data_IF_256121731393
#
_entry.id   IF_256121731393
#
_cell.length_a   1.000
_cell.length_b   1.000
_cell.length_c   1.000
_cell.angle_alpha   90.00
_cell.angle_beta   90.00
_cell.angle_gamma   90.00
#
_symmetry.space_group_name_H-M   'P 1'
#
loop_
_entity.id
_entity.type
_entity.pdbx_description
1 polymer ?
#
# COMPACT_ATOMS: atom_id res chain seq x y z
N UNK A 1 2.40 -7.47 1.46
CA UNK A 1 3.63 -8.60 2.40
C UNK A 1 3.97 -9.91 1.58
N UNK A 2 5.47 -9.66 1.09
CA UNK A 2 5.99 -10.48 0.96
C UNK A 2 6.00 -12.03 1.74
N UNK A 3 5.75 -13.37 0.84
CA UNK A 3 5.66 -14.51 1.53
C UNK A 3 6.93 -14.69 2.91
N UNK A 4 7.87 -14.23 2.87
CA UNK A 4 9.35 -14.20 4.33
C UNK A 4 8.96 -13.51 4.98
N UNK A 5 7.95 -12.14 4.65
CA UNK A 5 7.53 -10.90 5.83
C UNK A 5 6.42 -11.91 6.34
N UNK A 6 5.33 -12.48 5.90
CA UNK A 6 3.91 -13.17 6.47
C UNK A 6 4.80 -14.10 7.22
N UNK A 7 5.52 -14.85 7.03
CA UNK A 7 5.45 -16.10 7.67
C UNK A 7 6.67 -15.45 8.91
N UNK A 8 7.19 -14.29 8.89
CA UNK A 8 8.27 -13.82 10.26
C UNK A 8 6.71 -12.94 11.29
N UNK A 9 6.09 -12.21 10.69
CA UNK A 9 4.72 -12.16 11.57
C UNK A 9 3.81 -13.14 11.91
N UNK A 10 3.56 -14.41 11.28
CA UNK A 10 2.78 -15.09 11.81
C UNK A 10 3.63 -15.76 13.03
N UNK A 11 4.86 -16.67 13.01
CA UNK A 11 5.70 -16.71 13.36
C UNK A 11 5.77 -16.33 15.19
N UNK A 12 6.02 -14.85 14.47
CA UNK A 12 5.93 -14.18 15.68
C UNK A 12 4.47 -13.67 16.79
N UNK A 13 3.42 -13.71 15.70
CA UNK A 13 1.97 -14.26 16.42
C UNK A 13 2.29 -15.19 17.60
N UNK A 14 2.93 -16.18 17.15
CA UNK A 14 2.87 -17.85 17.28
C UNK A 14 3.54 -17.96 18.22
N UNK A 15 4.81 -17.31 18.44
CA UNK A 15 5.42 -16.88 19.60
C UNK A 15 4.93 -16.38 21.15
N UNK A 16 4.49 -15.21 21.26
CA UNK A 16 3.82 -14.48 21.84
C UNK A 16 2.36 -15.37 22.26
N UNK A 17 1.74 -16.09 21.39
CA UNK A 17 0.32 -16.83 22.30
C UNK A 17 0.84 -17.97 22.85
N UNK A 18 1.86 -18.40 22.35
CA UNK A 18 2.19 -19.93 23.66
C UNK A 18 3.24 -19.12 24.47
N UNK A 19 3.55 -17.90 25.02
CA UNK A 19 4.28 -17.43 25.91
C UNK A 19 3.07 -16.81 26.65
N UNK A 20 2.26 -16.76 26.52
CA UNK A 20 0.52 -16.45 27.21
C UNK A 20 0.04 -17.67 27.39
N UNK A 21 0.44 -18.82 27.36
CA UNK A 21 0.48 -19.68 27.26
C UNK A 21 -1.44 -20.27 26.68
N UNK A 22 -1.80 -19.57 25.98
CA UNK A 22 -3.13 -19.21 25.08
C UNK A 22 -3.27 -20.61 24.23
N UNK A 23 -4.29 -21.58 24.18
CA UNK A 23 -4.18 -22.66 22.97
C UNK A 23 -5.37 -21.86 21.37
N UNK A 24 -5.09 -22.07 20.54
CA UNK A 24 -5.51 -21.62 19.07
C UNK A 24 -7.00 -21.79 19.43
N UNK A 25 -7.52 -22.56 20.09
CA UNK A 25 -9.03 -22.77 20.29
C UNK A 25 -9.44 -21.70 21.29
N UNK A 26 -8.40 -21.25 22.13
CA UNK A 26 -9.25 -20.74 23.04
C UNK A 26 -9.06 -19.08 22.31
N UNK A 27 -8.35 -18.59 21.66
CA UNK A 27 -7.83 -17.55 20.85
C UNK A 27 -9.23 -17.30 19.74
N UNK A 28 -9.27 -18.60 19.17
CA UNK A 28 -10.52 -18.62 18.18
C UNK A 28 -11.96 -18.52 18.63
N UNK A 29 -12.15 -18.96 20.12
CA UNK A 29 -12.99 -18.53 20.92
C UNK A 29 -13.33 -17.22 21.62
N UNK A 30 -12.38 -16.58 21.43
CA UNK A 30 -12.54 -15.14 22.12
C UNK A 30 -12.59 -14.52 20.99
N UNK A 31 -12.66 -14.19 19.96
CA UNK A 31 -12.87 -13.55 18.67
C UNK A 31 -13.56 -13.92 18.33
N UNK A 32 -14.29 -14.92 18.27
CA UNK A 32 -15.04 -15.21 17.31
C UNK A 32 -14.84 -15.92 15.99
N UNK A 33 -14.05 -17.01 15.93
CA UNK A 33 -12.99 -17.27 14.83
C UNK A 33 -12.83 -18.89 15.02
N UNK A 34 -12.35 -19.52 13.82
CA UNK A 34 -11.93 -20.97 13.78
C UNK A 34 -10.75 -21.28 13.87
N UNK A 35 -10.39 -21.84 15.08
CA UNK A 35 -8.93 -22.41 15.05
C UNK A 35 -7.91 -22.88 13.90
N UNK A 36 -8.77 -23.24 12.74
CA UNK A 36 -8.20 -23.06 11.19
C UNK A 36 -8.22 -21.41 11.24
N UNK A 37 -8.64 -20.08 11.52
CA UNK A 37 -8.48 -19.01 11.01
C UNK A 37 -6.98 -18.70 11.82
N UNK A 38 -7.16 -19.03 12.88
CA UNK A 38 -5.74 -18.67 13.60
C UNK A 38 -4.70 -19.53 13.57
N UNK A 39 -4.59 -20.28 13.16
CA UNK A 39 -3.39 -21.36 12.65
C UNK A 39 -2.93 -20.79 11.04
N UNK A 40 -4.06 -20.59 9.89
CA UNK A 40 -3.52 -20.25 8.98
C UNK A 40 -3.27 -18.59 8.52
N UNK A 41 -3.25 -17.83 10.26
CA UNK A 41 -2.67 -16.53 10.35
C UNK A 41 -1.10 -16.60 10.31
N UNK A 42 -1.11 -17.35 11.76
CA UNK A 42 0.01 -17.90 12.55
C UNK A 42 1.21 -18.62 11.18
N UNK A 43 0.76 -19.35 10.42
CA UNK A 43 1.34 -20.27 9.62
C UNK A 43 1.75 -18.95 7.99
N UNK A 44 1.59 -17.85 8.19
CA UNK A 44 2.05 -16.96 7.28
C UNK A 44 1.33 -17.34 6.39
N UNK A 45 0.64 -18.18 5.32
CA UNK A 45 0.51 -18.75 4.24
C UNK A 45 -0.82 -17.65 3.81
N UNK A 46 -1.39 -17.02 4.58
CA UNK A 46 -2.25 -15.89 3.76
C UNK A 46 -1.95 -14.70 4.43
N UNK A 47 -2.20 -13.78 4.02
CA UNK A 47 -2.33 -12.39 4.04
C UNK A 47 -3.40 -11.95 5.05
N UNK A 48 -3.00 -11.42 6.75
CA UNK A 48 -3.75 -11.41 7.66
C UNK A 48 -4.01 -9.82 7.35
N UNK A 49 -5.67 -9.81 7.88
CA UNK A 49 -6.25 -7.95 8.05
C UNK A 49 -5.81 -7.30 8.82
N UNK A 50 -5.74 -5.86 8.67
CA UNK A 50 -5.49 -5.20 9.91
C UNK A 50 -5.86 -5.01 11.25
N UNK A 51 -7.47 -5.30 10.70
CA UNK A 51 -8.90 -5.43 11.68
C UNK A 51 -8.31 -7.12 12.15
N UNK A 52 -7.70 -8.33 11.83
CA UNK A 52 -7.31 -9.18 12.08
C UNK A 52 -6.23 -9.34 13.18
N UNK A 53 -5.47 -8.50 12.47
CA UNK A 53 -3.73 -8.60 13.26
C UNK A 53 -4.02 -7.41 14.88
N UNK A 54 -5.01 -6.58 14.63
CA UNK A 54 -5.44 -5.42 16.02
C UNK A 54 -5.78 -6.52 17.00
N UNK A 55 -6.86 -7.47 16.36
CA UNK A 55 -7.60 -7.80 17.48
C UNK A 55 -7.06 -9.00 18.01
N UNK A 56 -5.97 -9.61 17.21
CA UNK A 56 -5.14 -11.02 18.40
C UNK A 56 -3.89 -10.61 18.72
N UNK A 57 -3.10 -9.30 18.26
CA UNK A 57 -2.55 -8.26 19.33
C UNK A 57 -3.03 -7.83 20.52
N UNK A 58 -4.24 -7.22 20.59
CA UNK A 58 -5.30 -6.79 21.59
C UNK A 58 -5.45 -8.00 22.73
N UNK A 59 -5.94 -8.87 22.39
CA UNK A 59 -6.32 -10.44 22.92
C UNK A 59 -4.72 -11.01 23.40
N UNK A 60 -3.69 -10.76 22.91
CA UNK A 60 -2.26 -11.04 23.41
C UNK A 60 -1.77 -10.06 24.54
N UNK A 61 -2.32 -9.11 24.61
CA UNK A 61 -1.57 -7.99 26.14
C UNK A 61 -0.63 -7.20 25.43
N UNK A 62 -0.59 -7.66 23.82
CA UNK A 62 0.78 -6.63 23.66
C UNK A 62 1.02 -5.09 24.25
N UNK A 63 2.10 -4.96 24.23
CA UNK A 63 2.05 -3.45 24.68
C UNK A 63 1.98 -2.55 23.59
N UNK A 64 0.82 -1.04 23.37
CA UNK A 64 0.85 -0.23 22.50
C UNK A 64 1.78 -0.13 21.01
N UNK A 65 2.79 0.00 21.87
CA UNK A 65 4.27 0.51 20.96
C UNK A 65 4.79 -0.67 19.83
N UNK A 66 4.87 -2.08 20.82
CA UNK A 66 5.13 -2.84 19.82
C UNK A 66 3.48 -3.51 19.07
N UNK A 67 2.44 -2.84 19.39
CA UNK A 67 1.33 -3.36 17.92
C UNK A 67 1.71 -2.24 17.31
N UNK A 68 1.37 -1.36 17.89
CA UNK A 68 1.93 0.14 16.43
C UNK A 68 3.18 -0.05 15.42
N UNK A 69 3.96 -0.94 16.04
CA UNK A 69 4.78 -1.61 15.16
C UNK A 69 4.48 -2.51 14.16
N UNK A 70 3.92 -3.78 14.76
CA UNK A 70 3.49 -5.07 13.66
C UNK A 70 2.20 -4.54 13.02
N UNK A 71 1.60 -3.41 13.52
CA UNK A 71 0.33 -3.29 12.58
C UNK A 71 1.02 -2.18 11.32
N UNK A 72 2.01 -1.49 11.96
CA UNK A 72 2.64 -0.42 10.76
C UNK A 72 3.47 -1.26 9.77
N UNK A 73 3.65 -1.93 9.59
CA UNK A 73 4.20 -3.16 9.40
C UNK A 73 3.78 -4.28 7.90
N UNK A 74 2.48 -4.69 8.11
CA UNK A 74 0.87 -4.75 8.03
C UNK A 74 0.55 -4.01 6.99
N UNK A 75 0.33 -3.06 7.41
CA UNK A 75 -0.24 -1.55 6.65
C UNK A 75 0.66 -1.19 5.60
N UNK A 76 1.74 -1.28 5.40
CA UNK A 76 2.66 -0.68 4.54
C UNK A 76 2.67 -1.93 3.08
N UNK A 77 2.31 -2.90 3.44
CA UNK A 77 2.12 -4.26 2.71
C UNK A 77 0.93 -4.37 1.84
N UNK A 78 -0.26 -3.60 2.04
CA UNK A 78 -1.30 -3.74 1.77
C UNK A 78 -2.24 -2.65 0.69
N UNK A 79 -1.12 -2.09 0.43
CA UNK A 79 -0.91 -1.10 -0.85
C UNK A 79 -1.79 -0.12 -0.52
N UNK A 80 -1.77 0.58 0.77
CA UNK A 80 -2.35 1.66 0.80
C UNK A 80 -1.78 2.95 -0.09
N UNK A 81 -2.26 3.02 -1.30
CA UNK A 81 -1.89 3.75 -2.04
C UNK A 81 -1.37 5.41 -1.43
N UNK A 82 -0.08 6.09 -1.31
CA UNK A 82 0.15 6.96 -1.01
C UNK A 82 1.44 7.07 0.23
N UNK A 83 1.14 6.41 0.63
CA UNK A 83 2.10 6.73 2.16
C UNK A 83 3.66 5.91 1.71
N UNK A 84 4.32 6.90 0.77
CA UNK A 84 6.04 6.73 0.74
C UNK A 84 6.38 8.09 1.44
N UNK A 85 6.07 8.60 1.40
CA UNK A 85 6.48 10.20 2.25
C UNK A 85 5.89 10.23 3.55
N UNK A 86 5.62 10.00 4.13
CA UNK A 86 5.55 10.16 5.86
C UNK A 86 5.47 8.66 6.73
N UNK A 87 6.59 8.53 7.14
CA UNK A 87 7.00 7.21 8.42
C UNK A 87 7.31 7.94 9.61
N UNK A 88 7.03 7.86 10.50
CA UNK A 88 7.88 7.51 12.48
C UNK A 88 9.27 7.24 12.25
N UNK A 89 10.08 8.11 12.75
CA UNK A 89 11.90 7.36 12.29
C UNK A 89 12.50 8.42 11.60
N UNK A 90 11.42 8.28 10.67
CA UNK A 90 12.55 9.73 9.09
C UNK A 90 13.59 8.56 8.18
N UNK A 91 14.63 9.37 7.77
CA UNK A 91 15.71 8.50 6.77
C UNK A 91 16.07 8.21 7.34
N UNK A 92 16.99 7.75 8.57
CA UNK A 92 17.70 7.17 8.97
C UNK A 92 16.82 5.62 9.17
N UNK A 93 16.35 5.67 9.71
CA UNK A 93 15.41 3.97 9.78
C UNK A 93 15.42 3.18 8.84
N UNK A 94 14.58 4.24 7.68
CA UNK A 94 14.34 3.48 6.78
C UNK A 94 15.72 3.16 5.51
N UNK A 95 17.13 3.52 5.76
CA UNK A 95 18.31 3.48 5.22
C UNK A 95 18.57 2.07 5.67
N UNK A 96 18.41 1.63 7.33
CA UNK A 96 18.80 1.02 7.65
C UNK A 96 18.24 -0.46 7.05
N UNK A 97 16.83 -0.57 6.89
CA UNK A 97 15.77 -1.33 6.61
C UNK A 97 16.35 -1.65 5.38
N UNK A 98 16.70 -1.02 4.26
CA UNK A 98 17.12 -1.02 3.20
C UNK A 98 18.38 -1.84 2.76
N UNK A 99 19.49 -1.08 3.85
CA UNK A 99 20.51 -2.05 4.04
C UNK A 99 20.80 -3.09 4.69
N UNK A 100 19.55 -3.49 5.66
CA UNK A 100 19.71 -5.12 5.70
C UNK A 100 19.01 -5.92 4.87
N UNK A 101 18.66 -5.54 4.23
CA UNK A 101 18.24 -5.79 2.58
C UNK A 101 19.13 -6.74 1.75
N UNK A 102 19.72 -5.16 1.52
CA UNK A 102 21.14 -4.91 0.61
C UNK A 102 22.11 -5.93 0.72
N UNK A 103 22.51 -6.07 2.34
CA UNK A 103 23.77 -6.64 2.58
C UNK A 103 23.51 -8.24 2.84
N UNK A 104 21.94 -8.68 2.18
CA UNK A 104 21.48 -10.07 2.26
C UNK A 104 21.67 -10.38 0.93
N UNK A 105 21.21 -9.90 -0.37
CA UNK A 105 21.58 -9.99 -1.55
C UNK A 105 22.83 -10.32 -2.44
N UNK A 106 22.51 -11.76 -3.08
CA UNK A 106 23.36 -11.72 -3.94
C UNK A 106 23.67 -11.13 -5.50
N UNK A 107 22.32 -10.69 -5.62
CA UNK A 107 22.06 -10.22 -7.01
C UNK A 107 21.00 -9.54 -7.02
N UNK A 108 21.78 -8.27 -7.81
CA UNK A 108 20.64 -7.16 -8.10
C UNK A 108 20.70 -6.86 -9.62
N UNK A 109 19.33 -6.24 -9.64
CA UNK A 109 19.48 -6.32 -11.52
C UNK A 109 18.22 -5.08 -11.57
N UNK A 110 18.05 -3.86 -12.33
CA UNK A 110 17.28 -3.29 -12.39
C UNK A 110 16.99 -2.51 -13.88
N UNK A 111 15.98 -1.98 -14.37
CA UNK A 111 16.30 -1.89 -15.49
C UNK A 111 15.38 -0.54 -15.73
N UNK A 112 15.65 0.73 -16.20
CA UNK A 112 15.46 1.80 -16.59
C UNK A 112 14.97 2.29 -17.74
N UNK A 113 14.24 2.41 -18.50
CA UNK A 113 13.94 2.41 -19.86
C UNK A 113 14.22 3.69 -20.16
N UNK A 114 14.07 5.07 -19.77
CA UNK A 114 13.63 6.17 -19.73
C UNK A 114 15.19 7.29 -19.03
N UNK A 115 15.86 6.50 -17.77
CA UNK A 115 16.02 7.61 -17.18
C UNK A 115 17.44 6.58 -16.58
N UNK A 116 18.37 7.00 -16.52
CA UNK A 116 19.87 6.48 -15.65
C UNK A 116 19.57 6.39 -13.96
N UNK A 117 19.80 4.93 -13.51
CA UNK A 117 19.60 4.40 -12.33
C UNK A 117 20.15 5.76 -11.42
N UNK A 118 19.75 6.16 -10.19
CA UNK A 118 20.00 6.80 -9.42
C UNK A 118 21.01 6.82 -8.84
N UNK A 119 21.98 5.49 -8.30
CA UNK A 119 22.97 4.97 -8.15
C UNK A 119 24.37 5.38 -9.16
N UNK A 120 24.16 5.53 -10.80
CA UNK A 120 24.77 6.22 -11.52
C UNK A 120 25.00 7.15 -12.34
N UNK A 121 23.89 8.44 -11.45
CA UNK A 121 23.68 9.64 -11.82
C UNK A 121 25.30 10.13 -11.60
N UNK A 122 25.86 11.09 -12.30
CA UNK A 122 26.11 12.54 -12.14
C UNK A 122 25.61 12.90 -11.37
N UNK A 123 26.34 14.32 -10.73
CA UNK A 123 25.49 15.01 -10.06
C UNK A 123 24.66 16.29 -10.49
N UNK A 124 25.63 16.13 -12.25
CA UNK A 124 24.43 17.36 -12.58
C UNK A 124 23.43 16.93 -13.58
N UNK A 125 23.30 15.54 -13.84
CA UNK A 125 22.02 14.80 -14.22
C UNK A 125 21.38 14.60 -13.21
N UNK A 126 21.30 14.63 -11.68
CA UNK A 126 20.78 13.97 -11.16
C UNK A 126 19.61 15.73 -10.88
N UNK A 127 20.43 16.89 -10.39
CA UNK A 127 19.87 18.40 -10.75
C UNK A 127 19.07 18.29 -11.33
N UNK A 128 19.46 18.15 -12.82
CA UNK A 128 18.63 18.56 -14.15
C UNK A 128 17.27 17.56 -13.85
N UNK A 129 17.53 16.06 -13.77
CA UNK A 129 16.75 15.21 -13.59
C UNK A 129 15.31 15.72 -12.42
N UNK A 130 16.33 16.33 -10.92
CA UNK A 130 14.92 16.66 -10.01
C UNK A 130 14.38 18.21 -10.40
N UNK A 131 14.74 18.75 -11.08
CA UNK A 131 14.28 20.10 -11.88
C UNK A 131 12.85 19.74 -12.75
N UNK A 132 13.46 18.79 -13.95
CA UNK A 132 12.18 18.10 -14.61
C UNK A 132 11.34 17.91 -14.09
N UNK A 133 11.66 16.83 -12.84
CA UNK A 133 10.52 16.35 -11.96
C UNK A 133 9.47 17.17 -11.38
N UNK A 134 9.89 18.32 -10.52
CA UNK A 134 9.44 19.01 -9.87
C UNK A 134 8.36 19.98 -10.37
N UNK A 135 7.89 19.60 -11.45
CA UNK A 135 6.93 19.99 -12.01
C UNK A 135 5.54 19.42 -12.04
N UNK A 136 6.10 18.00 -11.66
CA UNK A 136 4.79 17.24 -11.48
C UNK A 136 4.23 17.03 -10.26
N UNK A 137 4.78 17.50 -8.94
CA UNK A 137 3.95 17.32 -7.80
C UNK A 137 3.36 18.41 -7.46
N UNK A 138 3.34 19.82 -8.24
CA UNK A 138 2.49 20.86 -7.88
C UNK A 138 0.60 20.61 -8.13
N UNK A 139 0.41 20.00 -8.46
CA UNK A 139 -0.97 19.59 -8.45
C UNK A 139 -1.73 18.77 -7.46
N UNK A 140 -0.96 18.35 -6.21
CA UNK A 140 -1.78 17.86 -5.36
C UNK A 140 -2.28 19.48 -4.70
N UNK A 141 -3.63 19.33 -5.28
CA UNK A 141 -4.44 20.59 -4.83
C UNK A 141 -4.94 19.90 -3.53
N UNK A 142 -4.82 20.88 -2.48
CA UNK A 142 -6.03 20.78 -1.28
C UNK A 142 -6.73 20.33 -1.38
N UNK A 143 -7.60 19.29 -1.40
CA UNK A 143 -9.38 18.99 -1.62
C UNK A 143 -9.15 18.15 -2.41
N UNK A 144 -8.59 17.63 -3.51
CA UNK A 144 -8.81 16.52 -3.83
C UNK A 144 -9.15 14.77 -2.93
N UNK A 145 -9.95 14.40 -2.66
CA UNK A 145 -10.48 12.89 -2.40
C UNK A 145 -10.60 12.29 -3.12
N UNK A 146 -9.93 11.27 -2.78
CA UNK A 146 -9.37 10.08 -3.26
C UNK A 146 -10.47 9.24 -3.66
N UNK A 147 -11.25 9.33 -5.09
CA UNK A 147 -12.21 8.49 -5.64
C UNK A 147 -11.20 7.25 -5.57
N UNK A 148 -11.83 6.13 -5.18
CA UNK A 148 -11.58 5.06 -5.53
C UNK A 148 -11.66 4.12 -6.78
N UNK A 149 -10.92 3.03 -6.75
CA UNK A 149 -11.03 1.88 -8.11
C UNK A 149 -12.14 1.86 -9.34
N UNK A 150 -13.18 2.61 -8.95
CA UNK A 150 -14.28 2.46 -9.68
C UNK A 150 -15.19 3.65 -10.61
N UNK A 151 -14.43 4.89 -9.96
CA UNK A 151 -14.86 6.63 -10.55
C UNK A 151 -14.12 6.77 -11.43
N UNK A 152 -13.13 6.12 -12.86
CA UNK A 152 -12.60 6.16 -13.79
C UNK A 152 -13.93 5.49 -14.96
N UNK A 153 -14.26 4.39 -14.37
CA UNK A 153 -15.27 4.12 -15.29
C UNK A 153 -16.86 4.61 -15.53
N UNK A 154 -16.91 6.00 -14.14
CA UNK A 154 -18.53 6.08 -13.83
C UNK A 154 -18.15 7.47 -15.03
N UNK A 155 -16.92 8.50 -15.10
CA UNK A 155 -16.48 9.58 -15.43
C UNK A 155 -16.85 9.25 -16.94
N UNK A 156 -15.86 7.86 -17.60
CA UNK A 156 -15.87 8.29 -19.11
C UNK A 156 -17.04 8.07 -19.74
N UNK A 157 -17.91 7.09 -18.92
CA UNK A 157 -19.43 6.72 -19.10
C UNK A 157 -20.34 8.25 -19.58
N UNK A 158 -20.34 8.78 -18.40
CA UNK A 158 -21.18 10.20 -18.43
C UNK A 158 -20.24 11.21 -19.48
N UNK A 159 -19.02 10.98 -19.73
CA UNK A 159 -18.57 12.28 -20.90
C UNK A 159 -19.28 11.87 -22.38
N UNK A 160 -19.41 10.24 -22.48
CA UNK A 160 -19.75 9.47 -23.34
C UNK A 160 -20.97 9.84 -24.00
N UNK A 161 -21.98 9.96 -22.66
CA UNK A 161 -23.38 10.28 -23.16
C UNK A 161 -23.48 11.64 -23.28
N UNK A 162 -22.86 12.80 -22.62
CA UNK A 162 -23.09 14.09 -23.36
C UNK A 162 -22.55 14.55 -24.85
N UNK A 163 -21.43 13.56 -25.03
CA UNK A 163 -21.17 14.01 -26.58
C UNK A 163 -22.66 12.83 -27.66
N UNK A 164 -22.96 12.32 -27.57
CA UNK A 164 -24.48 11.72 -28.32
C UNK A 164 -25.51 12.78 -28.13
N UNK A 165 -25.42 14.05 -27.88
CA UNK A 165 -26.57 14.78 -27.68
C UNK A 165 -26.42 16.63 -28.24
N UNK A 166 -25.20 16.02 -28.99
CA UNK A 166 -24.92 17.62 -29.66
C UNK A 166 -24.89 17.22 -31.32
N UNK A 167 -26.31 16.44 -31.71
CA UNK A 167 -26.12 15.77 -33.19
C UNK A 167 -27.34 15.98 -34.12
N UNK A 168 -28.28 16.74 -33.76
CA UNK A 168 -29.25 17.02 -34.13
C UNK A 168 -30.19 18.02 -34.36
N UNK A 169 -29.38 19.18 -34.73
CA UNK A 169 -30.51 20.28 -35.07
C UNK A 169 -30.09 21.06 -36.82
N UNK A 170 -30.18 19.93 -37.81
CA UNK A 170 -30.95 20.67 -38.95
C UNK A 170 -31.97 21.04 -39.02
N UNK A 171 -31.71 22.58 -39.49
CA UNK A 171 -32.52 23.59 -39.83
C UNK A 171 -32.74 23.78 -41.48
N UNK A 172 -33.43 23.57 -42.15
CA UNK A 172 -33.32 23.91 -43.95
C UNK A 172 -33.46 25.25 -43.67
N UNK A 173 -33.11 25.98 -45.29
CA UNK A 173 -32.95 27.06 -45.54
C UNK A 173 -34.50 27.18 -45.63
N UNK A 174 -35.17 28.57 -45.28
CA UNK A 174 -36.77 29.40 -45.94
C UNK A 174 -36.33 29.96 -46.89
N UNK A 175 -37.61 29.44 -48.23
CA UNK A 175 -37.72 30.62 -49.31
C UNK A 175 -38.19 31.85 -48.70
N UNK A 176 -37.73 33.06 -49.52
CA UNK A 176 -38.56 34.09 -50.15
C UNK A 176 -38.55 35.41 -50.26
N UNK A 177 -38.03 35.73 -51.41
CA UNK A 177 -38.70 36.95 -51.99
C UNK A 177 -37.99 37.06 -53.71
#
# INVERSE_FOLDING_TARGET
MTSAQRARVGAELRRIRLAEGLSGEDVGAALGWSQSKVSRIETGRFGVSIPDLSALLSYYGVPEEVKAELLSTAADDAGIDGAWIVRAGGTPRRQGEVQAVETQLKRFRQHHPLLVPGQLQSEEYARENARLGAGLTRTASPGAEWCGRNCWRARARRAMRSSSTRGRSGTGPATGR
#
